data_IF_903900407695
#
_entry.id   IF_903900407695
#
_cell.length_a   1.000
_cell.length_b   1.000
_cell.length_c   1.000
_cell.angle_alpha   90.00
_cell.angle_beta   90.00
_cell.angle_gamma   90.00
#
_symmetry.space_group_name_H-M   'P 1'
#
loop_
_entity.id
_entity.type
_entity.pdbx_description
1 polymer ?
#
# COMPACT_ATOMS: atom_id res chain seq x y z
N UNK A 1 0.08 -23.54 25.26
CA UNK A 1 -0.90 -23.88 24.02
C UNK A 1 -0.60 -22.20 23.12
N UNK A 2 -0.71 -22.37 21.63
CA UNK A 2 -0.93 -21.32 21.29
C UNK A 2 -2.40 -20.42 21.57
N UNK A 3 -2.47 -19.00 21.08
CA UNK A 3 -3.34 -18.35 21.43
C UNK A 3 -4.09 -18.40 19.63
N UNK A 4 -5.79 -18.47 19.73
CA UNK A 4 -6.45 -17.95 18.32
C UNK A 4 -6.91 -16.95 18.66
N UNK A 5 -6.39 -16.37 16.90
CA UNK A 5 -7.32 -15.04 17.59
C UNK A 5 -8.52 -14.90 16.19
N UNK A 6 -9.15 -14.66 16.12
CA UNK A 6 -10.50 -14.54 15.17
C UNK A 6 -10.67 -12.88 14.96
N UNK A 7 -10.20 -12.75 13.58
CA UNK A 7 -11.02 -11.09 13.24
C UNK A 7 -12.33 -11.34 12.31
N UNK A 8 -13.55 -10.27 13.12
CA UNK A 8 -14.46 -10.84 12.64
C UNK A 8 -14.80 -8.98 12.58
N UNK A 9 -15.40 -8.56 11.37
CA UNK A 9 -15.89 -7.48 11.02
C UNK A 9 -16.95 -6.80 12.09
N UNK A 10 -17.91 -7.70 12.26
CA UNK A 10 -19.23 -7.47 13.20
C UNK A 10 -19.06 -8.41 14.32
N UNK A 11 -19.33 -8.27 15.76
CA UNK A 11 -19.78 -8.78 16.46
C UNK A 11 -20.80 -8.44 17.64
N UNK A 12 -21.86 -9.17 17.50
CA UNK A 12 -23.16 -8.37 18.35
C UNK A 12 -23.03 -8.91 19.65
N UNK A 13 -23.66 -7.75 20.36
CA UNK A 13 -24.06 -7.88 21.62
C UNK A 13 -24.55 -9.44 22.07
N UNK A 14 -25.69 -9.87 21.48
CA UNK A 14 -26.06 -11.47 21.57
C UNK A 14 -25.40 -12.61 21.58
N UNK A 15 -24.00 -12.15 20.39
CA UNK A 15 -22.85 -13.30 20.32
C UNK A 15 -21.84 -13.45 21.35
N UNK A 16 -21.88 -11.93 21.98
CA UNK A 16 -20.97 -11.52 23.05
C UNK A 16 -21.59 -12.54 24.36
N UNK A 17 -22.74 -12.35 24.61
CA UNK A 17 -23.58 -12.92 25.60
C UNK A 17 -23.73 -14.56 25.16
N UNK A 18 -23.54 -15.05 23.96
CA UNK A 18 -23.69 -16.51 23.74
C UNK A 18 -22.32 -17.30 23.98
N UNK A 19 -21.61 -16.70 23.44
CA UNK A 19 -19.81 -16.58 23.48
C UNK A 19 -19.53 -16.35 24.86
N UNK A 20 -20.04 -16.11 26.12
CA UNK A 20 -19.65 -15.80 27.22
C UNK A 20 -18.73 -14.52 27.44
N UNK A 21 -18.40 -14.10 26.12
CA UNK A 21 -16.83 -13.12 25.65
C UNK A 21 -16.81 -11.74 26.52
N UNK A 22 -16.00 -11.81 27.41
CA UNK A 22 -15.71 -10.37 28.03
C UNK A 22 -14.41 -9.56 27.49
N UNK A 23 -14.53 -8.56 27.80
CA UNK A 23 -13.17 -7.60 27.45
C UNK A 23 -12.30 -7.13 28.82
N UNK A 24 -11.25 -7.90 28.54
CA UNK A 24 -10.48 -7.37 29.51
C UNK A 24 -9.64 -5.85 29.37
N UNK A 25 -10.26 -4.74 30.55
CA UNK A 25 -9.62 -3.55 30.58
C UNK A 25 -8.03 -3.40 29.58
N UNK A 26 -7.08 -3.74 30.12
CA UNK A 26 -5.80 -3.96 29.62
C UNK A 26 -5.43 -4.17 27.96
N UNK A 27 -6.27 -4.58 27.63
CA UNK A 27 -6.92 -4.61 26.17
C UNK A 27 -7.27 -3.71 25.03
N UNK A 28 -8.12 -2.78 25.92
CA UNK A 28 -9.34 -2.23 25.39
C UNK A 28 -10.52 -2.70 24.20
N UNK A 29 -10.74 -1.50 23.92
CA UNK A 29 -12.45 -1.43 23.28
C UNK A 29 -12.35 -2.74 21.88
N UNK A 30 -13.43 -3.43 21.72
CA UNK A 30 -13.44 -4.36 20.68
C UNK A 30 -12.59 -5.60 20.65
N UNK A 31 -11.85 -6.06 21.78
CA UNK A 31 -10.78 -7.20 22.13
C UNK A 31 -12.21 -8.17 22.97
N UNK A 32 -12.04 -9.33 22.84
CA UNK A 32 -13.20 -10.30 23.40
C UNK A 32 -12.39 -11.17 23.72
N UNK A 33 -12.43 -11.54 25.04
CA UNK A 33 -11.72 -13.39 25.23
C UNK A 33 -12.64 -14.01 25.84
N UNK A 34 -12.85 -14.91 25.28
CA UNK A 34 -13.60 -16.07 25.73
C UNK A 34 -13.26 -17.09 26.91
N UNK A 35 -13.24 -17.95 27.52
CA UNK A 35 -12.87 -19.15 28.56
C UNK A 35 -11.59 -19.46 28.53
N UNK A 36 -10.84 -19.13 29.56
CA UNK A 36 -9.19 -19.01 29.47
C UNK A 36 -9.19 -20.50 29.12
N UNK A 37 -9.76 -21.62 29.23
CA UNK A 37 -9.57 -22.68 28.63
C UNK A 37 -9.51 -22.62 27.11
N UNK A 38 -10.10 -22.32 26.85
CA UNK A 38 -9.81 -21.93 24.90
C UNK A 38 -9.13 -21.68 24.42
N UNK A 39 -8.56 -20.74 25.35
CA UNK A 39 -7.50 -19.63 24.59
C UNK A 39 -7.62 -18.84 23.01
N UNK A 40 -8.77 -18.65 23.21
CA UNK A 40 -9.03 -17.68 22.52
C UNK A 40 -9.64 -16.20 22.70
N UNK A 41 -9.53 -15.61 21.62
CA UNK A 41 -10.29 -14.01 21.45
C UNK A 41 -10.32 -13.83 20.19
N UNK A 42 -11.54 -12.75 20.02
CA UNK A 42 -12.01 -12.31 19.19
C UNK A 42 -11.77 -10.81 19.31
N UNK A 43 -11.87 -10.04 18.15
CA UNK A 43 -11.58 -8.48 17.51
C UNK A 43 -12.77 -7.94 16.87
N UNK A 44 -12.94 -7.70 17.28
CA UNK A 44 -14.42 -6.85 16.54
C UNK A 44 -14.03 -5.62 15.95
N UNK A 45 -14.03 -5.70 14.81
CA UNK A 45 -13.08 -4.73 13.91
C UNK A 45 -14.21 -3.70 14.06
N UNK A 46 -15.16 -3.25 14.00
CA UNK A 46 -16.01 -2.58 13.72
C UNK A 46 -16.51 -1.50 15.56
N UNK A 47 -15.25 -2.16 16.03
CA UNK A 47 -15.75 -1.24 17.90
C UNK A 47 -14.31 -0.89 17.90
N UNK A 48 -12.74 -1.01 17.36
CA UNK A 48 -12.10 -0.80 17.65
C UNK A 48 -11.89 0.88 17.33
N UNK A 49 -11.37 0.83 18.17
CA UNK A 49 -10.66 2.82 18.56
C UNK A 49 -9.94 3.36 16.92
N UNK A 50 -10.87 4.58 16.46
CA UNK A 50 -10.07 5.17 15.94
C UNK A 50 -8.74 5.41 15.71
N UNK A 51 -7.84 4.48 15.49
CA UNK A 51 -6.49 5.20 15.72
C UNK A 51 -5.55 4.68 14.99
N UNK A 52 -3.58 4.86 14.51
CA UNK A 52 -3.21 4.31 14.03
C UNK A 52 -2.84 2.81 14.38
N UNK A 53 -2.68 2.36 15.52
CA UNK A 53 -2.40 0.94 15.55
C UNK A 53 -3.75 0.42 15.50
N UNK A 54 -4.87 0.55 15.31
CA UNK A 54 -5.51 -0.59 14.99
C UNK A 54 -6.55 0.07 13.45
N UNK A 55 -5.24 0.57 12.80
CA UNK A 55 -5.76 0.87 11.67
C UNK A 55 -5.30 -0.07 10.60
N UNK A 56 -4.40 -1.39 10.56
CA UNK A 56 -4.43 -2.35 10.16
C UNK A 56 -6.10 -3.58 10.02
N UNK A 57 -5.90 -3.68 10.99
CA UNK A 57 -7.21 -4.53 11.37
C UNK A 57 -8.90 -3.84 11.37
N UNK A 58 -8.73 -2.76 11.11
CA UNK A 58 -9.56 -2.03 9.88
C UNK A 58 -9.47 -1.64 8.99
N UNK A 59 -8.48 -2.02 8.39
CA UNK A 59 -8.76 -2.59 6.72
C UNK A 59 -9.33 -3.41 6.28
N UNK A 60 -9.18 -4.95 7.03
CA UNK A 60 -9.70 -5.82 7.25
C UNK A 60 -11.61 -6.00 7.27
N UNK A 61 -11.99 -4.61 7.83
CA UNK A 61 -13.37 -4.76 7.70
C UNK A 61 -14.04 -4.66 6.74
N UNK A 62 -15.49 -4.17 7.09
CA UNK A 62 -16.38 -3.83 5.88
C UNK A 62 -17.22 -2.83 5.52
N UNK A 63 -17.67 -1.92 4.87
CA UNK A 63 -18.52 -0.99 4.51
C UNK A 63 -17.12 0.12 5.08
N UNK A 64 -18.06 0.98 6.19
CA UNK A 64 -17.29 2.58 6.42
C UNK A 64 -16.64 2.08 6.85
N UNK A 65 -16.60 0.83 7.76
CA UNK A 65 -15.16 1.01 8.47
C UNK A 65 -13.85 0.70 7.90
N UNK A 66 -13.99 0.09 6.93
CA UNK A 66 -12.92 -0.26 5.53
C UNK A 66 -12.38 1.02 4.93
N UNK A 67 -13.63 1.88 4.20
CA UNK A 67 -13.72 3.37 3.57
C UNK A 67 -13.26 4.24 4.38
N UNK A 68 -12.92 3.80 5.26
CA UNK A 68 -12.43 5.24 6.40
C UNK A 68 -11.22 5.04 6.70
N UNK A 69 -10.56 3.37 6.96
CA UNK A 69 -9.32 3.19 7.51
C UNK A 69 -8.69 3.25 6.16
N UNK A 70 -9.32 3.20 4.61
CA UNK A 70 -8.62 3.67 3.53
C UNK A 70 -8.13 5.07 3.34
N UNK A 71 -9.00 5.79 3.78
CA UNK A 71 -9.21 7.49 3.75
C UNK A 71 -7.75 7.67 4.37
N UNK A 72 -8.08 6.85 6.32
CA UNK A 72 -6.45 7.42 7.03
C UNK A 72 -5.50 6.63 6.35
N UNK A 73 -5.28 5.66 5.55
CA UNK A 73 -4.39 5.04 5.30
C UNK A 73 -3.67 6.36 4.30
N UNK A 74 -4.34 6.48 3.15
CA UNK A 74 -4.14 7.64 2.11
C UNK A 74 -3.79 9.00 2.35
N UNK A 75 -4.12 9.17 3.69
CA UNK A 75 -3.82 10.70 4.20
C UNK A 75 -2.79 10.70 4.95
N UNK A 76 -2.20 9.31 5.64
CA UNK A 76 -0.83 8.90 5.74
C UNK A 76 0.28 9.74 5.64
N UNK A 77 1.43 10.21 6.36
CA UNK A 77 2.49 10.43 5.67
C UNK A 77 3.43 9.71 4.84
N UNK A 78 3.91 10.31 3.52
CA UNK A 78 4.78 9.55 2.64
C UNK A 78 5.95 8.97 3.03
N UNK A 79 6.60 9.36 4.16
CA UNK A 79 7.68 8.44 4.79
C UNK A 79 6.99 7.61 6.08
N UNK A 80 5.85 7.18 5.76
CA UNK A 80 5.23 5.84 6.91
C UNK A 80 5.91 4.50 6.22
N UNK A 81 6.55 3.73 6.76
CA UNK A 81 7.29 2.47 6.44
C UNK A 81 6.16 1.63 5.72
N UNK A 82 5.10 1.69 6.10
CA UNK A 82 4.02 0.47 6.09
C UNK A 82 3.02 0.87 4.57
N UNK A 83 2.97 2.54 4.33
CA UNK A 83 2.07 3.24 3.77
C UNK A 83 1.96 2.91 2.06
N UNK A 84 3.26 2.37 1.61
CA UNK A 84 3.38 2.50 0.05
C UNK A 84 3.41 0.77 0.13
N UNK A 85 4.08 -0.04 0.68
CA UNK A 85 3.48 -1.03 0.23
C UNK A 85 2.01 -2.06 0.95
N UNK A 86 1.22 -1.35 1.57
CA UNK A 86 -0.55 -1.60 2.09
C UNK A 86 -0.80 -0.67 0.98
N UNK A 87 -1.06 0.06 0.57
CA UNK A 87 -1.10 0.63 -1.01
C UNK A 87 -0.95 0.10 -1.54
N UNK A 88 -0.31 -0.71 -2.18
CA UNK A 88 0.39 -1.87 -3.47
C UNK A 88 -0.83 -3.18 -3.06
N UNK A 89 -0.60 -3.42 -2.21
CA UNK A 89 -1.39 -4.56 -1.84
C UNK A 89 -2.91 -4.60 -1.93
N UNK A 90 -3.37 -3.31 -1.31
CA UNK A 90 -4.84 -3.60 -1.25
C UNK A 90 -5.03 -3.42 -3.10
N UNK A 91 -4.24 -2.53 -3.44
CA UNK A 91 -4.15 -2.09 -5.43
C UNK A 91 -4.45 -3.49 -6.04
N UNK A 92 -3.45 -4.76 -5.31
CA UNK A 92 -3.36 -5.86 -6.34
C UNK A 92 -4.53 -6.71 -5.89
N UNK A 93 -5.05 -6.56 -4.64
CA UNK A 93 -6.13 -7.54 -4.03
C UNK A 93 -7.51 -6.61 -4.70
N UNK A 94 -7.32 -5.79 -4.80
CA UNK A 94 -8.79 -5.16 -6.18
C UNK A 94 -8.92 -5.80 -7.48
N UNK A 95 -7.20 -5.78 -8.43
CA UNK A 95 -7.53 -6.44 -9.20
C UNK A 95 -7.56 -8.04 -9.37
N UNK A 96 -6.96 -8.53 -8.55
CA UNK A 96 -7.29 -9.94 -7.94
C UNK A 96 -9.36 -10.45 -7.58
N UNK A 97 -10.05 -9.25 -6.96
CA UNK A 97 -11.13 -9.62 -6.94
C UNK A 97 -12.01 -9.07 -7.82
N UNK A 98 -11.53 -8.00 -8.75
CA UNK A 98 -12.24 -7.58 -10.13
C UNK A 98 -12.15 -9.02 -10.97
N UNK A 99 -10.78 -9.90 -11.16
CA UNK A 99 -11.06 -10.86 -11.76
C UNK A 99 -12.03 -11.88 -11.71
N UNK A 100 -12.47 -12.19 -10.61
CA UNK A 100 -12.99 -13.42 -10.44
C UNK A 100 -14.69 -13.28 -10.50
N UNK A 101 -15.27 -14.16 -11.14
CA UNK A 101 -16.33 -14.85 -12.23
C UNK A 101 -17.38 -14.22 -10.93
N UNK A 102 -17.50 -15.23 -10.14
CA UNK A 102 -18.98 -15.29 -8.93
C UNK A 102 -18.87 -13.93 -8.36
N UNK A 103 -18.99 -12.52 -8.80
CA UNK A 103 -19.57 -11.26 -8.13
C UNK A 103 -21.07 -11.82 -6.94
N UNK A 104 -20.55 -11.52 -5.75
CA UNK A 104 -21.83 -11.07 -4.66
C UNK A 104 -21.47 -9.78 -4.31
N UNK A 105 -22.90 -9.09 -4.02
CA UNK A 105 -23.00 -7.53 -3.52
C UNK A 105 -21.93 -7.38 -2.96
N UNK A 106 -21.01 -8.23 -1.82
CA UNK A 106 -20.71 -7.73 -0.66
C UNK A 106 -19.05 -7.76 -1.31
N UNK A 107 -18.90 -8.60 -2.32
CA UNK A 107 -17.72 -8.50 -2.76
C UNK A 107 -17.48 -7.08 -3.64
N UNK A 108 -18.44 -6.71 -4.57
CA UNK A 108 -18.68 -5.77 -5.40
C UNK A 108 -18.35 -4.58 -4.17
N UNK A 109 -18.89 -4.57 -2.95
CA UNK A 109 -18.59 -3.12 -2.01
C UNK A 109 -17.22 -3.61 -2.01
N UNK A 110 -16.41 -4.49 -1.54
CA UNK A 110 -15.04 -4.29 -1.49
C UNK A 110 -14.13 -3.61 -2.04
N UNK A 111 -14.83 -4.20 -3.28
CA UNK A 111 -13.88 -4.33 -4.46
C UNK A 111 -14.22 -2.11 -4.69
N UNK A 112 -15.58 -1.38 -4.83
CA UNK A 112 -15.39 -0.02 -4.57
C UNK A 112 -14.61 0.56 -3.41
N UNK A 113 -14.58 -0.55 -2.23
CA UNK A 113 -14.20 0.24 -1.55
C UNK A 113 -12.53 0.92 -1.91
N UNK A 114 -12.17 -0.82 -2.44
CA UNK A 114 -10.75 -0.17 -2.32
C UNK A 114 -9.82 0.47 -3.59
N UNK A 115 -11.00 0.79 -4.67
CA UNK A 115 -10.74 2.12 -5.49
C UNK A 115 -9.66 3.10 -5.60
N UNK A 116 -9.63 3.58 -3.99
CA UNK A 116 -8.89 4.76 -3.69
C UNK A 116 -7.44 4.56 -3.62
N UNK A 117 -7.69 3.49 -3.26
CA UNK A 117 -5.62 2.74 -3.17
C UNK A 117 -5.34 2.50 -4.64
N UNK A 118 -6.62 1.75 -5.28
CA UNK A 118 -5.75 1.40 -6.84
C UNK A 118 -5.34 2.41 -7.82
N UNK A 119 -6.30 3.71 -7.35
CA UNK A 119 -6.51 4.90 -8.34
C UNK A 119 -4.54 5.52 -7.47
N UNK A 120 -4.71 5.49 -6.40
CA UNK A 120 -3.60 6.15 -5.84
C UNK A 120 -1.84 5.30 -5.96
N UNK A 121 -2.30 4.35 -6.01
CA UNK A 121 -1.30 3.32 -6.78
C UNK A 121 -0.74 3.46 -7.61
N UNK A 122 -1.64 3.51 -8.68
CA UNK A 122 -1.82 4.02 -10.28
C UNK A 122 -0.98 5.16 -10.18
N UNK A 123 -1.43 6.15 -9.72
CA UNK A 123 -1.35 7.20 -10.44
C UNK A 123 0.63 7.62 -9.80
N UNK A 124 1.01 6.90 -8.79
CA UNK A 124 2.12 6.80 -7.91
C UNK A 124 3.05 6.44 -8.84
N UNK A 125 2.94 5.10 -9.36
CA UNK A 125 3.23 4.60 -10.49
C UNK A 125 3.94 4.92 -11.66
N UNK A 126 2.86 5.48 -12.46
CA UNK A 126 2.80 6.08 -13.87
C UNK A 126 3.91 7.22 -13.26
N UNK A 127 3.44 8.39 -12.47
CA UNK A 127 3.82 9.41 -12.29
C UNK A 127 5.77 8.82 -12.02
N UNK A 128 6.13 7.78 -11.48
CA UNK A 128 7.58 7.51 -11.00
C UNK A 128 8.16 6.50 -12.19
N UNK A 129 6.99 6.20 -13.50
CA UNK A 129 7.35 5.93 -14.52
C UNK A 129 7.95 6.54 -15.75
N UNK A 130 7.27 7.55 -15.46
CA UNK A 130 7.60 9.09 -16.26
C UNK A 130 8.78 9.58 -16.50
N UNK A 131 9.03 9.93 -14.67
CA UNK A 131 10.52 10.94 -14.21
C UNK A 131 11.86 9.61 -14.33
N UNK A 132 11.76 8.33 -14.36
CA UNK A 132 12.51 7.53 -14.33
C UNK A 132 12.61 7.33 -16.19
N UNK A 133 11.57 7.13 -17.28
CA UNK A 133 11.68 7.45 -18.57
C UNK A 133 12.62 9.02 -18.51
N UNK A 134 12.24 9.90 -18.19
CA UNK A 134 12.94 11.62 -18.81
C UNK A 134 14.25 11.12 -18.68
N UNK A 135 14.34 11.14 -17.09
CA UNK A 135 16.06 10.61 -16.88
C UNK A 135 16.61 9.71 -17.63
N UNK A 136 16.36 8.57 -17.91
CA UNK A 136 16.95 7.75 -19.35
C UNK A 136 16.60 8.53 -20.54
N UNK A 137 15.99 9.19 -21.00
CA UNK A 137 16.06 9.55 -22.43
C UNK A 137 16.86 10.51 -22.25
N UNK A 138 16.98 11.54 -21.68
CA UNK A 138 17.77 12.56 -21.26
C UNK A 138 19.38 12.14 -21.25
N UNK A 139 19.69 10.96 -20.34
CA UNK A 139 20.77 10.35 -20.57
C UNK A 139 21.48 9.89 -21.69
N UNK A 140 20.66 8.99 -22.18
CA UNK A 140 20.60 8.53 -23.50
C UNK A 140 21.08 9.59 -24.85
N UNK A 141 20.37 10.88 -24.70
CA UNK A 141 20.22 11.72 -25.92
C UNK A 141 22.27 12.91 -25.57
N UNK A 142 22.22 12.58 -24.16
CA UNK A 142 23.44 13.23 -24.18
C UNK A 142 24.55 12.00 -24.43
N UNK A 143 24.39 11.01 -24.16
CA UNK A 143 25.69 9.56 -24.69
C UNK A 143 25.34 10.14 -26.31
N UNK A 144 24.12 9.88 -26.93
CA UNK A 144 24.39 9.98 -28.63
C UNK A 144 25.00 11.08 -28.82
N UNK A 145 24.67 12.38 -28.39
CA UNK A 145 25.12 13.62 -29.00
C UNK A 145 27.05 13.41 -28.15
N UNK A 146 27.37 13.15 -27.40
CA UNK A 146 28.97 12.88 -27.25
C UNK A 146 29.11 12.01 -27.86
N UNK A 147 28.92 11.32 -28.50
CA UNK A 147 28.98 9.95 -29.55
C UNK A 147 29.42 10.57 -30.96
N UNK A 148 28.72 11.06 -30.90
CA UNK A 148 28.74 12.06 -32.79
C UNK A 148 29.93 12.88 -32.28
N UNK A 149 29.54 14.10 -31.72
CA UNK A 149 30.63 15.07 -31.48
C UNK A 149 32.01 14.47 -31.55
N UNK A 150 32.65 13.11 -30.64
CA UNK A 150 33.48 13.14 -30.95
C UNK A 150 33.94 12.11 -32.12
N UNK A 151 32.93 11.46 -33.12
CA UNK A 151 33.07 11.13 -34.34
C UNK A 151 33.23 12.16 -35.42
N UNK A 152 32.65 13.59 -35.02
CA UNK A 152 33.25 14.50 -35.71
C UNK A 152 34.48 15.44 -35.48
N UNK A 153 35.14 14.73 -34.60
CA UNK A 153 36.58 15.51 -34.02
C UNK A 153 36.81 16.60 -33.52
N UNK A 154 35.58 17.00 -32.32
CA UNK A 154 35.47 17.88 -31.64
C UNK A 154 36.27 17.32 -30.08
N UNK A 155 37.03 18.13 -29.22
CA UNK A 155 37.87 17.83 -28.76
C UNK A 155 36.45 17.43 -27.18
N UNK A 156 37.97 16.86 -26.33
CA UNK A 156 36.85 16.03 -25.22
C UNK A 156 36.36 16.99 -24.06
N UNK A 157 37.15 18.08 -24.25
CA UNK A 157 36.51 19.20 -23.14
C UNK A 157 35.73 19.89 -23.55
N UNK A 158 35.56 20.24 -24.71
CA UNK A 158 33.98 20.71 -25.59
C UNK A 158 33.04 19.60 -25.06
N UNK A 159 33.26 18.30 -25.81
CA UNK A 159 32.35 17.52 -25.03
C UNK A 159 31.46 17.31 -24.07
N UNK A 160 32.47 17.59 -23.14
CA UNK A 160 32.08 17.50 -21.81
C UNK A 160 31.52 18.53 -20.93
N UNK A 161 31.80 19.78 -21.67
CA UNK A 161 31.24 20.72 -21.48
C UNK A 161 29.67 21.19 -22.23
N UNK A 162 29.67 20.71 -23.45
CA UNK A 162 28.19 20.59 -23.44
C UNK A 162 27.64 19.64 -23.27
N UNK A 163 27.76 17.86 -23.17
CA UNK A 163 26.86 17.00 -22.49
C UNK A 163 26.89 16.83 -21.33
N UNK A 164 27.41 17.60 -20.41
CA UNK A 164 27.73 17.21 -19.00
C UNK A 164 28.51 15.72 -18.55
N UNK A 165 28.69 15.39 -19.24
CA UNK A 165 29.43 13.83 -19.42
C UNK A 165 31.06 14.25 -18.80
N UNK A 166 31.28 13.06 -17.75
CA UNK A 166 32.89 13.11 -17.78
C UNK A 166 33.59 12.92 -18.61
N UNK A 167 34.77 13.64 -19.13
CA UNK A 167 36.21 13.29 -20.23
C UNK A 167 36.09 11.61 -19.93
N UNK A 168 36.38 11.09 -18.59
CA UNK A 168 37.22 9.79 -18.55
C UNK A 168 35.57 9.27 -18.84
N UNK A 169 34.38 8.91 -19.11
CA UNK A 169 33.41 8.34 -19.45
C UNK A 169 33.17 8.45 -21.27
N UNK A 170 33.44 9.84 -21.77
CA UNK A 170 33.74 9.88 -22.89
C UNK A 170 34.74 9.49 -24.09
N UNK A 171 35.91 8.62 -22.96
CA UNK A 171 36.75 8.53 -23.87
C UNK A 171 36.53 6.09 -23.75
N UNK A 172 35.38 6.46 -23.19
CA UNK A 172 34.92 5.11 -23.57
C UNK A 172 33.97 4.71 -24.28
N UNK A 173 33.37 5.52 -24.85
CA UNK A 173 32.41 5.91 -25.89
C UNK A 173 32.76 5.08 -27.23
#
# INVERSE_FOLDING_TARGET
MPFLWVITPTFSTALQQDFKAAELPQWGQGIYFLCKADHTAIIAVHQLPRTIYTLWLRLLGKGRVQSNAIQELLALPNDHPYRQETIQHLAVLQINLQARQNRTSDLQEVIMNLSPAYEKWRAETLAEGEARGEARGEARARLFLARNMLQEGIDLATIAKVTGISTAEIEKL
#
